data_IF_523828979099
#
_entry.id   IF_523828979099
#
_cell.length_a   1.000
_cell.length_b   1.000
_cell.length_c   1.000
_cell.angle_alpha   90.00
_cell.angle_beta   90.00
_cell.angle_gamma   90.00
#
_symmetry.space_group_name_H-M   'P 1'
#
loop_
_entity.id
_entity.type
_entity.pdbx_description
1 polymer ?
#
# COMPACT_ATOMS: atom_id res chain seq x y z
N UNK A 1 11.81 33.72 42.98
CA UNK A 1 11.20 32.84 42.48
C UNK A 1 10.03 33.45 41.84
N UNK A 2 10.02 33.52 40.61
CA UNK A 2 9.08 33.84 40.04
C UNK A 2 8.54 32.92 39.13
N UNK A 3 7.14 32.95 38.45
CA UNK A 3 6.36 32.29 38.05
C UNK A 3 7.02 31.98 36.71
N UNK A 4 7.59 32.68 36.51
CA UNK A 4 8.42 32.62 34.74
C UNK A 4 9.48 31.27 34.80
N UNK A 5 10.72 31.17 36.22
CA UNK A 5 11.09 30.18 36.28
C UNK A 5 10.40 28.86 36.13
N UNK A 6 9.01 28.44 36.50
CA UNK A 6 8.79 27.31 36.57
C UNK A 6 8.32 26.60 35.30
N UNK A 7 8.65 27.60 34.09
CA UNK A 7 7.52 27.49 32.80
C UNK A 7 9.08 27.37 31.49
N UNK A 8 10.49 27.90 31.66
CA UNK A 8 11.48 27.77 31.04
C UNK A 8 12.08 26.62 30.85
N UNK A 9 12.27 25.71 32.38
CA UNK A 9 12.89 24.15 31.78
C UNK A 9 12.03 23.70 31.22
N UNK A 10 12.94 23.08 29.68
CA UNK A 10 12.36 21.94 28.87
C UNK A 10 12.03 20.75 29.63
N UNK A 11 11.25 20.70 30.10
CA UNK A 11 10.94 18.97 31.16
C UNK A 11 10.99 18.43 29.91
N UNK A 12 11.98 17.39 30.28
CA UNK A 12 12.52 15.83 29.12
C UNK A 12 11.16 14.79 29.60
N UNK A 13 10.27 15.26 28.38
CA UNK A 13 9.08 14.62 28.48
C UNK A 13 9.70 13.33 28.03
N UNK A 14 9.84 12.49 28.51
CA UNK A 14 10.14 11.16 27.90
C UNK A 14 8.78 10.54 27.24
N UNK A 15 8.32 10.20 26.05
CA UNK A 15 7.11 9.88 26.01
C UNK A 15 7.73 8.09 26.50
N UNK A 16 6.94 7.79 27.43
CA UNK A 16 6.87 6.35 27.97
C UNK A 16 6.25 5.29 26.59
N UNK A 17 7.57 5.04 25.96
CA UNK A 17 7.34 3.64 24.59
C UNK A 17 7.11 2.38 25.51
N UNK A 18 6.30 1.58 25.72
CA UNK A 18 5.99 0.03 26.30
C UNK A 18 6.38 -0.50 25.07
N UNK A 19 7.58 -1.09 25.58
CA UNK A 19 7.94 -2.27 24.14
C UNK A 19 7.49 -3.94 25.28
N UNK A 20 6.81 -4.11 23.73
CA UNK A 20 6.09 -6.22 23.98
C UNK A 20 7.41 -6.60 23.81
N UNK A 21 8.46 -7.22 24.67
CA UNK A 21 9.56 -7.97 24.48
C UNK A 21 8.72 -9.57 24.03
N UNK A 22 7.91 -9.96 24.44
CA UNK A 22 7.47 -11.20 24.72
C UNK A 22 5.66 -11.37 24.95
N UNK A 23 4.81 -10.63 23.96
CA UNK A 23 3.26 -10.41 23.86
C UNK A 23 2.89 -11.36 23.00
N UNK A 24 2.14 -12.33 22.95
CA UNK A 24 1.16 -12.32 22.32
C UNK A 24 0.34 -11.47 21.14
N UNK A 25 0.08 -12.02 20.22
CA UNK A 25 -1.36 -11.19 19.25
C UNK A 25 -2.69 -10.96 20.34
N UNK A 26 -2.68 -12.55 20.77
CA UNK A 26 -3.94 -11.84 21.80
C UNK A 26 -4.11 -10.95 22.51
N UNK A 27 -2.86 -10.76 23.60
CA UNK A 27 -2.28 -9.70 24.94
C UNK A 27 -2.37 -8.47 24.08
N UNK A 28 -1.45 -7.68 22.82
CA UNK A 28 -2.06 -6.97 21.91
C UNK A 28 -3.15 -6.33 21.77
N UNK A 29 -3.74 -7.23 20.92
CA UNK A 29 -5.33 -6.80 20.68
C UNK A 29 -6.05 -6.75 22.41
N UNK A 30 -5.73 -7.46 23.06
CA UNK A 30 -6.46 -7.14 24.78
C UNK A 30 -6.15 -5.85 25.35
N UNK A 31 -4.68 -5.42 24.90
CA UNK A 31 -4.26 -4.25 25.79
C UNK A 31 -4.98 -3.16 24.50
N UNK A 32 -5.02 -3.35 23.26
CA UNK A 32 -5.68 -2.16 22.61
C UNK A 32 -7.23 -2.47 22.64
N UNK A 33 -8.23 -3.52 23.02
CA UNK A 33 -9.59 -3.28 23.54
C UNK A 33 -9.61 -2.47 24.44
N UNK A 34 -8.22 -2.74 26.00
CA UNK A 34 -8.03 -1.73 27.28
C UNK A 34 -8.10 -0.49 26.89
N UNK A 35 -7.11 0.09 25.53
CA UNK A 35 -7.05 1.41 25.24
C UNK A 35 -8.34 1.82 24.55
N UNK A 36 -8.98 1.32 23.57
CA UNK A 36 -10.43 1.38 23.05
C UNK A 36 -11.35 1.91 24.61
N UNK A 37 -11.42 0.91 25.46
CA UNK A 37 -12.47 1.46 26.56
C UNK A 37 -12.17 2.64 27.30
N UNK A 38 -11.17 2.92 27.21
CA UNK A 38 -10.40 4.25 28.11
C UNK A 38 -10.86 5.75 26.94
N UNK A 39 -11.52 5.55 25.49
CA UNK A 39 -11.68 6.59 24.91
C UNK A 39 -10.67 6.91 23.86
N UNK A 40 -9.94 6.53 23.62
CA UNK A 40 -8.65 7.06 22.86
C UNK A 40 -8.52 5.09 21.59
N UNK A 41 -9.66 5.75 20.43
CA UNK A 41 -10.04 4.93 19.77
C UNK A 41 -8.82 4.88 18.49
N UNK A 42 -7.94 3.37 18.90
CA UNK A 42 -7.35 3.09 17.93
C UNK A 42 -7.66 2.76 16.04
N UNK A 43 -7.09 2.99 15.38
CA UNK A 43 -7.29 3.35 13.99
C UNK A 43 -6.91 1.29 13.50
N UNK A 44 -7.62 0.72 11.97
CA UNK A 44 -7.36 -0.51 11.87
C UNK A 44 -5.16 -0.20 11.71
N UNK A 45 -4.90 0.77 10.68
CA UNK A 45 -3.41 0.62 11.08
C UNK A 45 -2.07 0.48 12.47
N UNK A 46 -2.79 1.41 13.18
CA UNK A 46 -2.35 1.52 14.79
C UNK A 46 -2.25 -0.49 14.92
N UNK A 47 -3.65 -0.60 15.11
CA UNK A 47 -3.49 -2.11 15.66
C UNK A 47 -2.58 -2.81 14.74
N UNK A 48 -2.73 -2.95 13.61
CA UNK A 48 -2.09 -3.48 12.19
C UNK A 48 -0.33 -4.16 12.62
N UNK A 49 0.32 -2.46 12.85
CA UNK A 49 1.28 -1.85 13.08
C UNK A 49 1.54 -2.14 14.29
N UNK A 50 1.63 -2.67 15.51
CA UNK A 50 1.81 -3.56 16.51
C UNK A 50 1.35 -4.91 16.83
N UNK A 51 0.38 -5.29 15.98
CA UNK A 51 0.34 -7.04 15.84
C UNK A 51 1.41 -7.66 15.13
N UNK A 52 1.55 -6.85 13.98
CA UNK A 52 2.23 -7.24 12.85
C UNK A 52 3.87 -6.93 12.72
N UNK A 53 4.54 -6.23 13.85
CA UNK A 53 5.49 -5.76 14.18
C UNK A 53 6.87 -6.55 13.87
N UNK A 54 6.72 -7.36 14.13
CA UNK A 54 7.31 -8.86 13.74
C UNK A 54 7.46 -8.99 12.18
N UNK A 55 6.49 -8.71 11.44
CA UNK A 55 6.78 -8.97 10.00
C UNK A 55 7.77 -7.68 9.86
N UNK A 56 8.66 -8.20 9.15
CA UNK A 56 9.70 -7.21 8.09
C UNK A 56 8.82 -6.44 6.86
N UNK A 57 7.61 -6.83 6.45
CA UNK A 57 7.03 -6.27 5.17
C UNK A 57 6.30 -5.35 6.01
N UNK A 58 5.86 -5.07 7.15
CA UNK A 58 5.08 -4.25 8.15
C UNK A 58 5.90 -3.30 8.51
N UNK A 59 7.28 -3.22 9.00
CA UNK A 59 7.84 -2.33 9.40
C UNK A 59 8.81 -1.90 7.64
N UNK A 60 9.13 -2.60 6.74
CA UNK A 60 9.36 -1.35 5.48
C UNK A 60 8.47 -0.71 5.01
N UNK A 61 7.33 -1.58 4.87
CA UNK A 61 6.05 -0.25 4.49
C UNK A 61 5.92 0.70 5.23
N UNK A 62 5.88 1.10 6.76
CA UNK A 62 5.95 2.19 7.60
C UNK A 62 7.21 2.98 7.31
N UNK A 63 8.60 2.70 6.93
CA UNK A 63 9.41 3.07 6.68
C UNK A 63 9.26 3.53 5.30
N UNK A 64 9.53 2.88 4.22
CA UNK A 64 9.20 3.49 2.52
C UNK A 64 7.92 3.99 2.64
N UNK A 65 6.65 4.14 3.06
CA UNK A 65 5.68 4.89 3.14
C UNK A 65 6.01 6.24 3.64
N UNK A 66 7.29 6.63 4.41
CA UNK A 66 6.95 8.05 5.52
C UNK A 66 6.92 8.04 6.67
N UNK A 67 6.12 7.31 6.99
CA UNK A 67 5.08 7.01 8.79
C UNK A 67 5.77 6.94 9.67
N UNK A 68 7.46 6.13 9.35
CA UNK A 68 7.97 5.77 10.81
C UNK A 68 8.71 6.85 11.62
N UNK A 69 8.88 7.05 13.08
CA UNK A 69 9.29 8.13 13.48
C UNK A 69 10.95 8.10 12.62
N UNK A 70 11.64 9.18 12.41
CA UNK A 70 12.82 9.64 11.29
C UNK A 70 13.76 9.36 12.02
N UNK A 71 13.87 9.10 13.66
CA UNK A 71 15.12 8.62 14.28
C UNK A 71 15.14 7.30 14.23
N UNK A 72 14.45 6.47 13.92
CA UNK A 72 14.66 4.87 13.91
C UNK A 72 15.61 4.59 12.71
N UNK A 73 16.47 4.24 12.77
CA UNK A 73 16.90 3.21 12.49
C UNK A 73 17.08 2.25 11.52
N UNK A 74 17.01 2.41 10.36
CA UNK A 74 16.20 1.44 9.41
C UNK A 74 17.18 0.47 8.91
N UNK A 75 18.53 -0.09 9.26
CA UNK A 75 19.35 -0.70 9.21
C UNK A 75 18.69 -1.94 10.61
N UNK A 76 18.03 -1.76 11.38
CA UNK A 76 17.26 -2.44 12.35
C UNK A 76 16.41 -3.01 11.88
N UNK A 77 15.24 -2.02 11.53
CA UNK A 77 13.69 -2.53 11.61
C UNK A 77 13.53 -2.31 9.97
N UNK A 78 14.00 -2.42 9.23
CA UNK A 78 14.17 -2.50 7.70
C UNK A 78 15.12 -3.32 6.93
N UNK A 79 15.67 -4.00 6.94
CA UNK A 79 16.86 -4.25 6.62
C UNK A 79 17.48 -3.96 5.05
N UNK A 80 15.96 -4.75 4.71
CA UNK A 80 14.97 -5.00 3.10
C UNK A 80 15.97 -3.71 2.14
N UNK A 81 14.97 -2.55 2.81
CA UNK A 81 15.37 -1.24 2.51
C UNK A 81 16.59 -0.42 2.14
N UNK A 82 17.60 -1.21 2.94
CA UNK A 82 19.34 -0.65 2.47
C UNK A 82 19.58 -0.73 1.11
N UNK A 83 19.02 -1.88 0.03
CA UNK A 83 19.38 -2.16 -0.84
C UNK A 83 18.71 -1.49 -1.64
N UNK A 84 17.79 -0.56 -1.45
CA UNK A 84 16.77 0.18 -2.15
C UNK A 84 16.93 1.33 -2.69
N UNK A 85 17.76 2.15 -3.46
CA UNK A 85 17.70 3.47 -3.76
C UNK A 85 16.41 4.10 -3.54
N UNK A 86 17.05 5.27 -3.08
CA UNK A 86 16.29 6.47 -2.81
C UNK A 86 14.67 5.91 -2.39
N UNK A 87 14.64 4.93 -1.73
CA UNK A 87 12.83 4.73 -1.29
C UNK A 87 12.47 5.29 -0.16
N UNK A 88 12.70 6.42 0.10
CA UNK A 88 11.94 7.91 0.44
C UNK A 88 11.10 8.48 -0.10
N UNK A 89 11.30 8.22 -1.93
CA UNK A 89 10.77 8.83 -2.55
C UNK A 89 9.42 8.28 -2.51
N UNK A 90 8.91 7.10 -2.49
CA UNK A 90 7.54 6.23 -2.02
C UNK A 90 6.79 7.15 -1.49
N UNK A 91 7.28 7.54 -0.18
CA UNK A 91 6.40 8.39 0.55
C UNK A 91 6.16 9.44 0.31
N UNK A 92 7.13 10.21 -0.12
CA UNK A 92 7.33 11.59 -1.04
C UNK A 92 5.87 11.41 -1.91
N UNK A 93 5.95 10.61 -2.47
CA UNK A 93 5.05 10.82 -3.91
C UNK A 93 3.80 10.45 -3.64
N UNK A 94 3.76 9.72 -2.27
CA UNK A 94 2.20 9.27 -1.65
C UNK A 94 2.03 10.96 -0.59
N UNK A 95 2.41 11.53 -0.37
CA UNK A 95 2.19 13.00 0.01
C UNK A 95 1.89 13.90 -1.16
N UNK A 96 2.65 13.83 -1.79
CA UNK A 96 2.11 14.35 -3.22
C UNK A 96 0.82 14.12 -3.99
N UNK A 97 0.33 12.94 -3.69
CA UNK A 97 -1.02 12.60 -4.17
C UNK A 97 -2.05 12.52 -3.29
N UNK A 98 -1.72 13.26 -1.77
CA UNK A 98 -2.07 14.62 -1.00
C UNK A 98 -2.64 13.67 0.51
N UNK A 99 -1.72 12.15 0.49
CA UNK A 99 -1.74 11.39 1.99
C UNK A 99 -0.82 12.00 2.67
N UNK A 100 -1.66 12.80 3.48
CA UNK A 100 -0.88 12.98 5.25
C UNK A 100 -0.18 11.67 5.88
N UNK A 101 0.69 12.07 6.49
CA UNK A 101 0.91 11.72 7.43
C UNK A 101 0.36 11.06 8.91
N UNK A 102 -0.38 11.88 8.74
CA UNK A 102 -1.35 11.58 10.16
C UNK A 102 -1.67 10.11 10.17
N UNK A 103 -1.55 9.38 11.40
CA UNK A 103 -2.25 8.68 11.66
C UNK A 103 -2.30 7.23 10.38
N UNK A 104 -0.77 7.55 10.13
CA UNK A 104 -0.25 6.36 9.28
C UNK A 104 -1.23 6.13 7.99
N UNK A 105 -1.79 7.03 7.21
CA UNK A 105 -2.44 7.64 6.18
C UNK A 105 -1.82 6.57 4.65
N UNK A 106 -0.10 6.95 4.72
CA UNK A 106 0.84 6.65 3.10
C UNK A 106 1.01 5.19 3.71
N UNK A 107 1.06 4.61 5.11
CA UNK A 107 0.81 3.08 5.26
C UNK A 107 -0.05 2.24 5.11
N UNK A 108 -1.38 2.90 5.42
CA UNK A 108 -2.56 2.22 4.82
C UNK A 108 -2.48 2.11 3.43
N UNK A 109 -2.53 2.98 2.22
CA UNK A 109 -2.64 2.99 1.12
C UNK A 109 -1.27 2.01 0.55
N UNK A 110 -0.31 2.12 1.09
CA UNK A 110 0.72 1.32 0.92
C UNK A 110 0.95 -0.33 0.85
N UNK A 111 0.19 -0.65 2.22
CA UNK A 111 -0.13 -1.58 2.69
C UNK A 111 -1.41 -2.43 1.77
N UNK A 112 -2.19 -1.47 1.29
CA UNK A 112 -3.67 -1.53 0.27
C UNK A 112 -2.96 -2.38 -1.06
N UNK A 113 -1.92 -1.64 -1.69
CA UNK A 113 -1.32 -1.79 -3.22
C UNK A 113 -1.00 -3.06 -2.90
N UNK A 114 -0.10 -3.05 -1.97
CA UNK A 114 1.16 -4.70 -1.91
C UNK A 114 -0.20 -5.41 -1.82
N UNK A 115 -1.29 -5.34 -0.45
CA UNK A 115 -2.49 -6.87 -0.43
C UNK A 115 -2.71 -7.32 -1.31
N UNK A 116 -3.05 -6.33 -2.59
CA UNK A 116 -4.12 -6.25 -3.69
C UNK A 116 -2.81 -7.14 -4.43
N UNK A 117 -1.63 -6.97 -4.84
CA UNK A 117 -0.87 -7.00 -6.02
C UNK A 117 -0.10 -8.48 -5.45
N UNK A 118 -0.40 -8.89 -4.22
CA UNK A 118 0.47 -10.14 -3.97
C UNK A 118 -0.28 -10.76 -3.06
N UNK A 119 -1.67 -10.66 -2.42
CA UNK A 119 -2.53 -11.53 -1.44
C UNK A 119 -3.43 -12.66 -2.49
N UNK A 120 -3.30 -13.40 -2.65
CA UNK A 120 -3.63 -14.60 -3.15
C UNK A 120 -4.71 -15.53 -2.27
N UNK A 121 -5.89 -15.43 -1.75
CA UNK A 121 -7.05 -15.96 -1.29
C UNK A 121 -6.91 -17.53 -1.60
N UNK A 122 -6.73 -18.07 -2.57
CA UNK A 122 -7.00 -19.45 -3.00
C UNK A 122 -8.39 -19.10 -3.92
N UNK A 123 -9.32 -19.94 -2.76
CA UNK A 123 -10.77 -19.91 -4.06
C UNK A 123 -11.94 -18.69 -3.00
N UNK A 124 -11.12 -18.45 -2.48
CA UNK A 124 -11.96 -17.07 -1.16
C UNK A 124 -12.39 -16.12 -1.87
N UNK A 125 -13.37 -15.02 -1.26
CA UNK A 125 -13.32 -13.57 -2.09
C UNK A 125 -12.78 -12.89 -1.16
N UNK A 126 -12.26 -11.82 -1.46
CA UNK A 126 -11.25 -10.60 -0.52
C UNK A 126 -12.73 -10.38 0.38
N UNK A 127 -11.88 -10.39 1.52
CA UNK A 127 -12.58 -9.41 3.11
C UNK A 127 -12.72 -8.23 2.53
N UNK A 128 -13.20 -7.78 3.55
CA UNK A 128 -12.77 -5.63 4.11
C UNK A 128 -11.43 -5.67 3.76
N UNK A 129 -11.20 -4.27 2.89
CA UNK A 129 -9.73 -3.91 3.01
C UNK A 129 -8.80 -4.25 4.46
N UNK A 130 -9.21 -3.84 5.49
CA UNK A 130 -8.66 -3.90 6.58
C UNK A 130 -8.32 -5.51 6.88
N UNK A 131 -9.26 -6.54 7.09
CA UNK A 131 -9.23 -7.68 7.37
C UNK A 131 -8.18 -8.50 5.80
N UNK A 132 -8.28 -7.99 4.60
CA UNK A 132 -7.38 -8.40 3.55
C UNK A 132 -6.14 -8.33 4.16
N UNK A 133 -5.47 -7.03 4.35
CA UNK A 133 -3.98 -6.51 4.62
C UNK A 133 -3.87 -7.57 6.52
N UNK A 134 -4.42 -7.40 6.83
CA UNK A 134 -4.12 -8.12 8.63
C UNK A 134 -4.38 -10.16 7.56
N UNK A 135 -4.93 -10.56 6.89
CA UNK A 135 -4.74 -12.16 6.39
C UNK A 135 -3.67 -12.09 5.64
N UNK A 136 -3.27 -11.33 4.72
CA UNK A 136 -2.17 -11.45 3.94
C UNK A 136 -0.88 -11.24 5.39
N UNK A 137 -0.83 -10.22 6.35
CA UNK A 137 0.23 -10.26 7.10
C UNK A 137 0.34 -11.29 7.96
N UNK A 138 -0.56 -11.82 8.60
CA UNK A 138 -0.83 -13.08 9.22
C UNK A 138 -0.52 -14.25 8.76
N UNK A 139 -0.78 -14.74 7.20
CA UNK A 139 0.08 -15.49 6.19
C UNK A 139 1.58 -15.46 6.17
N UNK A 140 2.18 -14.30 6.03
CA UNK A 140 3.45 -14.03 6.19
C UNK A 140 4.36 -14.64 7.64
N UNK A 141 3.61 -13.97 8.69
CA UNK A 141 4.07 -14.10 10.23
C UNK A 141 4.01 -15.46 10.63
N UNK A 142 3.41 -16.25 9.77
CA UNK A 142 3.22 -17.83 10.51
C UNK A 142 3.86 -19.06 9.09
N UNK A 143 4.40 -17.98 8.22
CA UNK A 143 4.95 -18.92 7.21
C UNK A 143 6.49 -18.63 7.41
N UNK A 144 7.59 -18.80 7.96
CA UNK A 144 8.87 -18.35 7.94
C UNK A 144 9.45 -18.70 6.68
N UNK A 145 9.27 -19.64 5.76
CA UNK A 145 9.55 -20.00 4.20
C UNK A 145 8.85 -19.20 3.24
N UNK A 146 7.78 -18.11 3.56
CA UNK A 146 7.38 -17.38 2.92
C UNK A 146 8.06 -16.63 2.70
N UNK A 147 8.34 -16.20 0.50
CA UNK A 147 8.96 -15.49 -0.04
C UNK A 147 9.05 -14.33 0.13
N UNK A 148 7.64 -13.42 1.08
CA UNK A 148 8.05 -11.85 1.33
C UNK A 148 8.60 -12.20 2.99
N UNK A 149 9.04 -13.21 3.48
CA UNK A 149 9.77 -13.38 4.90
C UNK A 149 11.30 -12.94 4.59
N UNK A 150 11.81 -13.57 3.46
CA UNK A 150 13.25 -12.73 2.90
C UNK A 150 13.76 -11.51 2.43
N UNK A 151 14.34 -11.36 3.07
CA UNK A 151 15.25 -9.73 3.01
C UNK A 151 15.23 -9.82 1.52
N UNK A 152 16.08 -10.27 0.45
CA UNK A 152 16.15 -10.21 -0.94
C UNK A 152 14.69 -10.16 -1.60
N UNK A 153 13.71 -10.37 -1.07
CA UNK A 153 12.42 -10.49 -2.10
C UNK A 153 12.02 -9.11 -1.66
N UNK A 154 11.73 -8.81 -0.23
CA UNK A 154 11.36 -7.25 0.05
C UNK A 154 11.97 -5.90 -0.31
N UNK A 155 13.58 -6.08 -0.48
CA UNK A 155 14.30 -5.82 -1.47
C UNK A 155 13.72 -5.54 -2.76
N UNK A 156 13.88 -6.59 -3.48
CA UNK A 156 13.00 -6.30 -4.78
C UNK A 156 11.63 -5.41 -5.14
N UNK A 157 11.10 -5.88 -4.37
CA UNK A 157 9.59 -5.60 -4.05
C UNK A 157 9.34 -4.08 -3.80
N UNK A 158 10.56 -3.76 -2.98
CA UNK A 158 10.26 -1.84 -2.56
C UNK A 158 10.73 -1.17 -3.59
N UNK A 159 11.74 -1.81 -4.65
CA UNK A 159 12.47 -1.32 -5.43
C UNK A 159 11.80 -0.98 -6.73
N UNK A 160 10.74 -2.20 -7.15
CA UNK A 160 9.85 -2.70 -8.09
C UNK A 160 8.60 -1.11 -7.59
N UNK A 161 8.15 -0.87 -6.57
CA UNK A 161 7.22 -0.24 -6.03
C UNK A 161 7.49 1.19 -6.49
N UNK A 162 8.74 1.52 -6.03
CA UNK A 162 9.83 2.61 -5.99
C UNK A 162 9.84 3.30 -7.63
N UNK A 163 10.02 2.64 -8.69
CA UNK A 163 10.17 2.72 -9.65
C UNK A 163 8.32 2.61 -10.53
N UNK A 164 7.84 1.87 -10.12
CA UNK A 164 6.39 2.11 -10.26
C UNK A 164 5.81 2.84 -10.03
N UNK A 165 5.70 3.54 -8.93
CA UNK A 165 5.23 4.87 -8.25
C UNK A 165 5.34 6.08 -8.94
N UNK A 166 7.17 5.88 -8.99
CA UNK A 166 7.93 6.94 -10.08
C UNK A 166 7.08 7.12 -11.55
N UNK A 167 7.14 5.99 -12.01
CA UNK A 167 6.41 6.69 -13.83
C UNK A 167 5.37 6.84 -13.80
N UNK A 168 4.49 6.41 -12.42
CA UNK A 168 3.14 6.70 -12.22
C UNK A 168 2.75 8.08 -12.05
N UNK A 169 3.55 8.81 -11.46
CA UNK A 169 3.66 9.92 -10.86
C UNK A 169 4.08 11.47 -12.20
N UNK A 170 5.34 10.73 -12.91
CA UNK A 170 5.95 11.24 -14.09
C UNK A 170 4.74 11.69 -15.37
N UNK A 171 3.68 10.61 -15.57
CA UNK A 171 3.06 10.38 -16.36
C UNK A 171 1.53 10.85 -15.89
N UNK A 172 1.79 12.35 -15.60
CA UNK A 172 0.09 13.41 -15.59
C UNK A 172 -0.88 13.11 -16.02
N UNK A 173 -0.49 13.24 -17.69
CA UNK A 173 -1.02 13.34 -18.86
C UNK A 173 -2.09 12.16 -19.26
N UNK A 174 -1.69 11.07 -18.21
CA UNK A 174 -3.11 9.78 -18.03
C UNK A 174 -4.10 9.81 -17.78
N UNK A 175 -3.81 10.75 -16.20
CA UNK A 175 -4.88 10.82 -15.37
C UNK A 175 -5.73 11.98 -15.64
N UNK A 176 -6.60 12.00 -16.01
CA UNK A 176 -7.77 12.90 -16.26
C UNK A 176 -8.28 13.60 -14.96
N UNK A 177 -8.22 14.75 -14.43
CA UNK A 177 -8.78 15.78 -13.48
C UNK A 177 -10.12 15.24 -12.78
N UNK A 178 -11.07 14.63 -13.31
CA UNK A 178 -11.96 13.72 -13.04
C UNK A 178 -11.78 12.49 -12.56
N UNK A 179 -10.75 11.65 -12.59
CA UNK A 179 -10.60 10.13 -12.14
C UNK A 179 -9.65 10.95 -10.90
N UNK A 180 -9.16 11.29 -10.71
CA UNK A 180 -7.72 11.72 -9.84
C UNK A 180 -9.16 12.66 -8.55
N UNK A 181 -9.07 13.63 -8.83
CA UNK A 181 -11.10 14.19 -7.89
C UNK A 181 -11.40 14.74 -8.62
N UNK A 182 -12.80 14.93 -8.77
CA UNK A 182 -14.28 15.68 -9.55
C UNK A 182 -14.17 16.69 -8.89
N UNK A 183 -13.71 17.59 -7.76
CA UNK A 183 -14.08 18.96 -6.85
C UNK A 183 -13.45 19.70 -6.24
N UNK A 184 -11.95 19.51 -5.89
CA UNK A 184 -11.09 20.18 -5.42
C UNK A 184 -9.56 19.74 -5.54
N UNK A 185 -8.84 20.09 -6.75
CA UNK A 185 -7.46 20.27 -6.60
C UNK A 185 -6.64 18.66 -7.06
N UNK A 186 -5.49 18.51 -6.89
CA UNK A 186 -4.61 17.65 -7.45
C UNK A 186 -4.51 16.64 -6.61
N UNK A 187 -5.36 16.37 -5.75
CA UNK A 187 -5.32 15.04 -4.62
C UNK A 187 -6.32 13.74 -5.53
N UNK A 188 -5.18 12.77 -5.16
CA UNK A 188 -5.93 11.69 -5.61
C UNK A 188 -7.05 11.24 -4.54
N UNK A 189 -7.68 10.59 -5.06
CA UNK A 189 -8.36 9.61 -4.35
C UNK A 189 -8.49 7.74 -4.57
N UNK A 190 -8.49 7.59 -3.48
CA UNK A 190 -8.10 6.11 -2.64
C UNK A 190 -7.85 5.01 -4.08
N UNK A 191 -9.20 4.66 -4.31
CA UNK A 191 -10.06 3.86 -5.40
C UNK A 191 -8.99 3.79 -6.46
N UNK A 192 -9.02 5.45 -7.02
CA UNK A 192 -8.10 5.32 -8.36
C UNK A 192 -7.13 5.12 -8.26
N UNK A 193 -6.10 5.54 -7.26
CA UNK A 193 -5.37 5.14 -7.19
C UNK A 193 -4.59 3.76 -7.15
N UNK A 194 -5.36 3.43 -6.29
CA UNK A 194 -4.89 1.77 -5.87
C UNK A 194 -5.07 0.50 -7.44
N UNK A 195 -5.96 1.40 -7.74
CA UNK A 195 -6.21 0.76 -9.19
C UNK A 195 -5.25 0.94 -10.19
N UNK A 196 -4.77 2.10 -10.59
CA UNK A 196 -4.14 2.60 -11.03
C UNK A 196 -2.50 2.02 -10.86
N UNK A 197 -2.19 2.42 -9.80
CA UNK A 197 -0.79 1.91 -9.44
C UNK A 197 -0.36 0.17 -9.46
N UNK A 198 -1.72 -0.59 -9.06
CA UNK A 198 -1.29 -1.51 -8.98
C UNK A 198 -0.83 -2.51 -10.50
N UNK A 199 -1.91 -1.51 -11.29
CA UNK A 199 -1.78 -1.92 -12.98
C UNK A 199 -0.23 -1.56 -13.85
N UNK A 200 0.39 -0.31 -13.11
CA UNK A 200 1.52 -0.03 -13.75
C UNK A 200 2.87 -0.53 -12.91
N UNK A 201 2.15 -1.21 -11.62
CA UNK A 201 3.30 -2.38 -11.15
C UNK A 201 3.04 -3.48 -11.79
N UNK A 202 1.97 -3.97 -12.00
CA UNK A 202 2.08 -5.50 -13.03
C UNK A 202 2.47 -5.19 -14.50
N UNK A 203 2.12 -3.79 -14.70
CA UNK A 203 2.64 -3.62 -16.12
C UNK A 203 4.22 -3.48 -16.26
N UNK A 204 5.33 -2.86 -14.96
CA UNK A 204 6.62 -2.59 -15.22
C UNK A 204 7.23 -3.91 -14.22
N UNK A 205 6.69 -5.11 -13.98
CA UNK A 205 7.31 -6.34 -13.70
C UNK A 205 7.17 -7.39 -14.74
N UNK A 206 6.65 -6.68 -15.61
CA UNK A 206 6.11 -8.41 -16.37
C UNK A 206 6.61 -7.46 -18.10
N UNK A 207 7.29 -5.96 -17.94
CA UNK A 207 7.43 -5.30 -19.19
C UNK A 207 8.71 -3.59 -18.18
N UNK A 208 9.60 -4.02 -17.84
CA UNK A 208 10.68 -3.23 -17.38
C UNK A 208 11.20 -2.19 -18.60
N UNK A 209 11.40 -2.36 -19.55
CA UNK A 209 12.30 -1.97 -20.31
C UNK A 209 11.44 -1.08 -21.60
N UNK A 210 10.32 -1.00 -21.61
CA UNK A 210 9.48 -0.55 -22.31
C UNK A 210 8.12 -0.13 -21.86
N UNK A 211 8.19 0.02 -20.89
CA UNK A 211 7.15 0.32 -20.71
C UNK A 211 6.54 1.98 -20.73
N UNK A 212 7.55 3.02 -20.36
CA UNK A 212 7.55 4.25 -20.63
C UNK A 212 7.23 4.52 -22.40
N UNK A 213 7.36 3.46 -23.12
CA UNK A 213 7.21 3.95 -24.82
C UNK A 213 5.38 3.19 -24.85
N UNK A 214 5.17 2.40 -24.42
CA UNK A 214 3.59 1.96 -24.15
C UNK A 214 3.29 2.81 -23.69
N UNK A 215 3.24 3.70 -22.61
CA UNK A 215 2.46 4.71 -21.83
C UNK A 215 2.81 5.76 -23.02
N UNK A 216 3.65 6.43 -23.48
CA UNK A 216 3.62 7.29 -24.69
C UNK A 216 2.50 6.82 -25.50
N UNK A 217 2.76 5.57 -25.87
CA UNK A 217 2.13 5.00 -27.38
C UNK A 217 0.36 5.25 -27.11
N UNK A 218 -0.04 5.08 -25.67
CA UNK A 218 -1.46 4.52 -25.42
C UNK A 218 -1.69 5.68 -24.80
N UNK A 219 -1.06 7.36 -24.58
CA UNK A 219 -1.82 8.23 -23.40
C UNK A 219 -2.70 8.39 -23.66
N UNK A 220 -3.26 9.05 -24.58
CA UNK A 220 -4.66 9.32 -25.41
C UNK A 220 -5.97 8.30 -24.70
N UNK A 221 -5.50 6.83 -25.04
CA UNK A 221 -6.34 5.84 -24.98
C UNK A 221 -6.74 5.71 -23.16
N UNK A 222 -5.76 5.40 -22.78
CA UNK A 222 -5.28 5.78 -21.07
C UNK A 222 -6.40 6.88 -20.42
N UNK A 223 -5.64 7.97 -21.00
CA UNK A 223 -6.62 9.47 -20.71
C UNK A 223 -8.30 9.25 -21.03
N UNK A 224 -8.84 8.12 -22.11
CA UNK A 224 -10.01 8.76 -22.73
C UNK A 224 -10.69 7.37 -21.38
N UNK A 225 -10.13 6.35 -21.09
CA UNK A 225 -10.59 5.61 -20.12
C UNK A 225 -11.05 6.37 -18.46
N UNK A 226 -10.11 6.57 -18.32
CA UNK A 226 -10.21 7.47 -17.17
C UNK A 226 -11.20 8.57 -17.24
N UNK A 227 -11.58 9.26 -18.32
CA UNK A 227 -13.10 9.71 -18.22
C UNK A 227 -14.28 9.23 -18.21
N UNK A 228 -14.08 8.00 -19.40
CA UNK A 228 -15.60 7.31 -19.55
C UNK A 228 -15.83 5.82 -19.23
N UNK A 229 -14.68 5.22 -18.54
CA UNK A 229 -14.72 3.84 -18.44
C UNK A 229 -14.74 3.97 -16.78
N UNK A 230 -13.52 4.22 -16.45
CA UNK A 230 -13.28 4.06 -15.23
C UNK A 230 -14.02 5.11 -14.25
N UNK A 231 -15.29 5.07 -13.77
CA UNK A 231 -15.62 5.97 -13.32
C UNK A 231 -16.43 5.37 -12.25
N UNK A 232 -16.12 6.32 -10.48
CA UNK A 232 -15.68 5.58 -9.23
C UNK A 232 -17.57 5.16 -9.24
N UNK A 233 -17.54 3.73 -8.51
CA UNK A 233 -18.98 3.72 -8.11
C UNK A 233 -19.68 4.89 -6.96
N UNK A 234 -20.65 4.98 -7.04
CA UNK A 234 -21.33 5.95 -6.29
C UNK A 234 -21.80 5.23 -4.82
N UNK A 235 -21.88 4.15 -4.72
CA UNK A 235 -22.05 3.06 -2.99
C UNK A 235 -20.97 2.34 -3.43
N UNK A 236 -19.95 3.00 -1.82
CA UNK A 236 -18.76 2.00 -2.26
C UNK A 236 -18.89 0.98 -0.70
N UNK A 237 -19.73 -0.51 -1.09
CA UNK A 237 -19.54 -1.72 -0.50
C UNK A 237 -18.25 -2.47 -0.62
N UNK A 238 -17.84 -2.92 0.06
CA UNK A 238 -16.56 -3.52 0.07
C UNK A 238 -16.11 -4.48 -1.66
N UNK A 239 -17.58 -5.10 -2.14
CA UNK A 239 -16.91 -5.78 -3.61
C UNK A 239 -17.11 -4.86 -4.77
N UNK A 240 -17.99 -3.81 -4.29
CA UNK A 240 -18.05 -2.66 -5.59
C UNK A 240 -16.58 -2.06 -5.80
N UNK A 241 -15.59 -1.85 -4.16
CA UNK A 241 -14.69 -1.32 -4.16
C UNK A 241 -13.75 -2.27 -5.16
N UNK A 242 -13.79 -3.31 -4.77
CA UNK A 242 -12.71 -4.67 -5.38
C UNK A 242 -12.84 -4.74 -6.71
N UNK A 243 -14.13 -4.75 -7.31
CA UNK A 243 -14.10 -4.84 -8.63
C UNK A 243 -14.21 -3.55 -9.48
N UNK A 244 -14.05 -2.06 -8.92
CA UNK A 244 -13.13 -1.08 -9.49
C UNK A 244 -12.03 -1.05 -9.37
N UNK A 245 -11.58 -1.57 -8.67
CA UNK A 245 -9.86 -1.69 -8.64
C UNK A 245 -9.44 -3.18 -9.59
N UNK A 246 -10.39 -4.00 -9.86
CA UNK A 246 -9.75 -4.77 -10.46
C UNK A 246 -10.09 -4.63 -11.87
N UNK A 247 -11.08 -3.89 -12.45
CA UNK A 247 -11.50 -3.08 -13.83
C UNK A 247 -10.73 -2.39 -14.08
N UNK A 248 -9.76 -1.06 -13.54
CA UNK A 248 -8.49 -0.26 -13.45
C UNK A 248 -7.62 -1.17 -13.86
N UNK A 249 -7.21 -1.88 -12.40
CA UNK A 249 -5.85 -2.57 -12.96
C UNK A 249 -5.59 -3.39 -14.41
N UNK A 250 -6.56 -4.23 -14.70
CA UNK A 250 -6.81 -5.13 -15.66
C UNK A 250 -6.89 -4.18 -17.00
N UNK A 251 -7.82 -3.57 -16.81
CA UNK A 251 -8.15 -2.57 -18.42
C UNK A 251 -6.68 -1.80 -18.75
N UNK A 252 -6.06 -1.09 -18.03
CA UNK A 252 -4.77 -0.07 -18.05
C UNK A 252 -3.83 -1.34 -18.40
N UNK A 253 -3.15 -2.95 -17.44
CA UNK A 253 -2.53 -3.74 -17.95
C UNK A 253 -2.70 -4.13 -19.97
N UNK A 254 -4.08 -4.02 -20.16
CA UNK A 254 -4.66 -4.22 -21.67
C UNK A 254 -4.37 -2.93 -22.18
N UNK A 255 -4.51 -1.88 -21.94
CA UNK A 255 -4.06 -0.34 -22.85
C UNK A 255 -2.80 -0.57 -23.18
N UNK A 256 -1.73 -0.84 -22.28
CA UNK A 256 -0.48 -0.37 -22.32
C UNK A 256 0.06 -1.94 -23.54
N UNK A 257 -0.95 -2.55 -24.32
CA UNK A 257 -0.95 -4.03 -24.84
C UNK A 257 -0.18 -5.36 -23.84
N UNK A 258 -0.52 -5.47 -22.90
CA UNK A 258 0.15 -6.62 -22.05
C UNK A 258 -1.24 -7.20 -22.15
N UNK A 259 -0.35 -8.74 -21.86
CA UNK A 259 -1.43 -9.39 -20.97
C UNK A 259 -2.02 -9.50 -20.06
N UNK A 260 -2.91 -9.62 -19.31
CA UNK A 260 -3.08 -9.13 -17.55
C UNK A 260 -2.48 -10.60 -16.90
N UNK A 261 -3.08 -11.47 -17.24
CA UNK A 261 -2.04 -13.01 -16.85
C UNK A 261 -0.88 -13.32 -16.55
N UNK A 262 -0.31 -13.05 -18.07
CA UNK A 262 1.00 -13.40 -18.12
C UNK A 262 1.74 -12.44 -17.31
N UNK A 263 1.20 -11.15 -16.77
CA UNK A 263 2.43 -9.91 -15.99
C UNK A 263 1.73 -10.25 -14.89
N UNK A 264 0.47 -11.11 -14.28
CA UNK A 264 0.40 -11.60 -12.72
C UNK A 264 1.20 -12.26 -12.58
N UNK A 265 1.38 -13.45 -14.08
CA UNK A 265 2.49 -14.89 -13.64
C UNK A 265 4.10 -13.76 -13.44
N UNK A 266 4.18 -12.87 -13.94
CA UNK A 266 5.71 -12.01 -13.98
C UNK A 266 5.83 -11.62 -12.04
N UNK A 267 4.59 -11.48 -11.44
CA UNK A 267 4.24 -11.20 -10.17
C UNK A 267 4.43 -12.01 -9.25
N UNK A 268 3.87 -13.35 -10.03
CA UNK A 268 4.22 -14.20 -9.37
C UNK A 268 5.30 -14.79 -9.03
N UNK A 269 5.99 -14.73 -10.36
CA UNK A 269 7.38 -15.77 -10.00
C UNK A 269 8.38 -14.81 -9.43
N UNK A 270 8.47 -13.23 -9.19
CA UNK A 270 9.27 -12.41 -8.73
C UNK A 270 9.07 -12.39 -7.52
N UNK A 271 7.74 -12.69 -6.41
CA UNK A 271 7.52 -12.45 -5.26
C UNK A 271 6.62 -13.42 -4.66
N UNK A 272 6.71 -14.66 -5.64
CA UNK A 272 6.04 -15.67 -4.76
C UNK A 272 4.82 -15.98 -5.23
N UNK A 273 4.22 -14.82 -5.13
CA UNK A 273 2.57 -14.75 -5.17
C UNK A 273 1.86 -13.70 -6.14
N UNK A 274 0.70 -13.62 -6.72
CA UNK A 274 -0.12 -12.52 -7.17
C UNK A 274 -1.41 -12.40 -6.67
N UNK A 275 -1.97 -11.61 -6.25
CA UNK A 275 -3.20 -10.74 -6.10
C UNK A 275 -3.87 -10.78 -7.19
N UNK A 276 -3.81 -10.86 -8.57
CA UNK A 276 -4.94 -10.89 -9.73
C UNK A 276 -5.82 -11.75 -9.91
N UNK A 277 -5.57 -12.65 -9.32
CA UNK A 277 -6.72 -13.77 -9.38
C UNK A 277 -7.98 -13.80 -8.85
N UNK A 278 -7.49 -13.50 -7.25
CA UNK A 278 -8.31 -12.56 -6.34
C UNK A 278 -9.17 -11.73 -6.63
N UNK A 279 -8.35 -10.79 -7.20
CA UNK A 279 -8.87 -9.81 -7.41
C UNK A 279 -10.01 -9.83 -8.62
N UNK A 280 -9.67 -10.36 -9.66
CA UNK A 280 -10.65 -10.34 -10.74
C UNK A 280 -11.74 -11.68 -10.46
N UNK A 281 -11.68 -12.49 -9.47
CA UNK A 281 -12.75 -13.34 -8.90
C UNK A 281 -13.66 -12.23 -8.65
N UNK A 282 -13.40 -11.15 -7.70
CA UNK A 282 -14.71 -10.36 -7.39
C UNK A 282 -15.41 -9.70 -8.48
N UNK A 283 -14.45 -9.29 -10.00
CA UNK A 283 -15.19 -8.87 -10.80
C UNK A 283 -15.86 -10.36 -11.80
N UNK A 284 -15.68 -11.05 -12.06
CA UNK A 284 -16.15 -12.07 -12.64
C UNK A 284 -17.51 -12.70 -12.51
N UNK A 285 -17.75 -12.80 -10.80
CA UNK A 285 -19.10 -13.04 -10.05
C UNK A 285 -20.14 -12.04 -10.20
N UNK A 286 -20.94 -12.74 -10.88
CA UNK A 286 -22.50 -11.47 -11.32
C UNK A 286 -22.75 -12.12 -9.60
N UNK A 287 -23.90 -10.70 -9.59
CA UNK A 287 -24.53 -9.84 -8.67
C UNK A 287 -25.40 -10.81 -8.07
#
# INVERSE_FOLDING_TARGET
MTVEELFEDPVDYKIPVIEYTQATQRQIHEVFRLYNKQGVHLNAEEIRNAVYHEVELTRATLVAAGDADPNVDVTRIAPSLIGVPDFDRLGITLKDYGFGDSRYKRTKVLSWVISVLLHDTGDKDLASTATNISQFLESIQKAPSHPLAETSTLTRLFDTLNQAVEIHAAHTELWSQQFKNSSKGDRWQELQLLGSLVGITMAYVASPDDLEDRIEANAEAINAATINDWVRPSKTQTRTQWMFIAKVAKELVELLGLDPEAAAQSVADQFGSSGYASLQRMASRKS
#
